data_IF_108038833516
#
_entry.id   IF_108038833516
#
_cell.length_a   1.000
_cell.length_b   1.000
_cell.length_c   1.000
_cell.angle_alpha   90.00
_cell.angle_beta   90.00
_cell.angle_gamma   90.00
#
_symmetry.space_group_name_H-M   'P 1'
#
loop_
_entity.id
_entity.type
_entity.pdbx_description
1 polymer ?
#
# COMPACT_ATOMS: atom_id res chain seq x y z
N UNK A 1 42.91 14.96 68.49
CA UNK A 1 43.48 14.16 67.73
C UNK A 1 43.03 14.79 66.20
N UNK A 2 42.92 15.82 65.91
CA UNK A 2 44.07 16.35 65.22
C UNK A 2 44.42 15.48 63.78
N UNK A 3 44.09 15.53 62.77
CA UNK A 3 44.82 16.14 61.58
C UNK A 3 43.85 15.73 60.24
N UNK A 4 42.95 17.11 59.76
CA UNK A 4 43.97 17.80 58.77
C UNK A 4 45.21 17.35 57.64
N UNK A 5 44.58 16.70 56.72
CA UNK A 5 45.33 16.95 55.53
C UNK A 5 44.83 17.24 53.95
N UNK A 6 44.72 18.68 53.53
CA UNK A 6 45.06 19.08 52.39
C UNK A 6 44.06 18.84 51.34
N UNK A 7 43.94 19.75 50.88
CA UNK A 7 43.39 20.68 49.44
C UNK A 7 44.93 20.62 48.81
N UNK A 8 44.23 20.84 47.11
CA UNK A 8 44.79 21.32 45.89
C UNK A 8 46.17 20.91 45.32
N UNK A 9 46.33 20.84 43.74
CA UNK A 9 46.16 20.48 42.77
C UNK A 9 47.97 20.46 42.33
N UNK A 10 47.91 19.60 41.29
CA UNK A 10 48.61 19.64 40.11
C UNK A 10 48.43 19.62 38.71
N UNK A 11 48.41 21.08 38.27
CA UNK A 11 49.37 21.49 37.52
C UNK A 11 49.26 21.04 35.89
N UNK A 12 48.32 21.62 35.08
CA UNK A 12 48.61 22.62 34.08
C UNK A 12 49.35 22.64 33.17
N UNK A 13 49.36 22.19 31.85
CA UNK A 13 49.90 22.94 30.74
C UNK A 13 48.85 22.52 29.15
N UNK A 14 47.77 23.35 28.66
CA UNK A 14 47.29 24.10 28.01
C UNK A 14 47.96 23.88 26.83
N UNK A 15 47.07 23.26 25.78
CA UNK A 15 47.03 23.81 24.34
C UNK A 15 45.30 24.54 24.03
N UNK A 16 44.90 25.36 24.33
CA UNK A 16 43.94 26.56 23.44
C UNK A 16 43.88 26.27 22.05
N UNK A 17 43.21 25.39 21.44
CA UNK A 17 42.83 25.51 19.90
C UNK A 17 41.30 25.97 19.74
N UNK A 18 41.36 27.08 19.78
CA UNK A 18 40.20 27.69 19.15
C UNK A 18 39.83 26.82 17.82
N UNK A 19 38.44 26.46 17.96
CA UNK A 19 37.55 25.97 16.31
C UNK A 19 36.52 26.97 15.96
N UNK A 20 36.59 27.30 15.17
CA UNK A 20 35.08 28.35 15.33
C UNK A 20 33.56 27.55 15.00
N UNK A 21 32.52 28.53 15.67
CA UNK A 21 31.13 27.64 15.86
C UNK A 21 30.28 27.93 14.81
N UNK A 22 31.03 28.22 13.38
CA UNK A 22 30.50 28.68 11.87
C UNK A 22 30.07 27.17 11.55
N UNK A 23 30.82 26.11 11.70
CA UNK A 23 30.71 24.74 10.84
C UNK A 23 29.58 23.49 11.80
N UNK A 24 28.83 24.74 12.95
CA UNK A 24 28.04 23.42 13.45
C UNK A 24 26.23 23.63 13.11
N UNK A 25 26.31 24.27 12.24
CA UNK A 25 24.56 24.47 11.49
C UNK A 25 24.42 24.18 9.93
N UNK A 26 25.32 23.67 9.68
CA UNK A 26 24.66 22.54 8.31
C UNK A 26 24.88 21.56 8.71
N UNK A 27 24.73 20.78 9.48
CA UNK A 27 24.50 19.20 9.65
C UNK A 27 22.99 18.88 10.11
N UNK A 28 21.69 19.67 9.59
CA UNK A 28 20.73 19.69 10.76
C UNK A 28 19.69 19.31 9.09
N UNK A 29 20.21 19.78 8.00
CA UNK A 29 19.34 19.71 6.41
C UNK A 29 19.60 18.50 5.42
N UNK A 30 20.12 17.18 5.30
CA UNK A 30 20.54 17.19 3.88
C UNK A 30 19.28 17.55 2.91
N UNK A 31 19.79 17.93 1.61
CA UNK A 31 19.13 18.18 0.40
C UNK A 31 18.71 16.02 0.22
N UNK A 32 17.65 16.48 0.02
CA UNK A 32 16.86 14.79 -0.83
C UNK A 32 17.23 15.26 -1.80
N UNK A 33 18.31 14.34 -2.52
CA UNK A 33 18.06 14.04 -4.37
C UNK A 33 19.06 12.48 -4.39
N UNK A 34 18.00 11.28 -4.13
CA UNK A 34 18.81 9.77 -3.76
C UNK A 34 18.22 9.97 -5.37
N UNK A 35 19.71 9.26 -5.84
CA UNK A 35 19.57 8.31 -7.57
C UNK A 35 19.14 7.71 -7.45
N UNK A 36 18.67 7.28 -8.25
CA UNK A 36 17.80 5.79 -8.77
C UNK A 36 19.52 5.04 -9.07
N UNK A 37 19.00 3.97 -8.17
CA UNK A 37 19.72 2.82 -7.89
C UNK A 37 19.97 1.91 -9.16
N UNK A 38 20.71 2.06 -10.30
CA UNK A 38 20.90 1.09 -10.82
C UNK A 38 20.85 -0.12 -10.81
N UNK A 39 19.88 -0.91 -10.81
CA UNK A 39 20.00 -2.65 -10.43
C UNK A 39 20.76 -3.10 -11.65
N UNK A 40 22.40 -3.53 -11.55
CA UNK A 40 22.83 -4.60 -12.31
C UNK A 40 22.38 -5.84 -12.55
N UNK A 41 21.61 -5.98 -13.69
CA UNK A 41 21.07 -7.14 -13.60
C UNK A 41 22.25 -7.84 -14.58
N UNK A 42 22.65 -9.73 -13.45
CA UNK A 42 22.82 -10.17 -13.62
C UNK A 42 22.19 -11.34 -14.65
N UNK A 43 21.98 -12.17 -15.52
CA UNK A 43 21.48 -13.50 -15.93
C UNK A 43 20.01 -13.48 -16.29
N UNK A 44 20.07 -13.94 -17.48
CA UNK A 44 18.82 -14.25 -18.08
C UNK A 44 18.09 -15.76 -17.77
N UNK A 45 16.19 -15.29 -17.15
CA UNK A 45 16.00 -16.88 -17.21
C UNK A 45 14.75 -16.54 -18.45
N UNK A 46 14.96 -17.52 -19.44
CA UNK A 46 14.25 -18.20 -20.40
C UNK A 46 12.71 -17.70 -20.42
N UNK A 47 12.43 -17.14 -21.59
CA UNK A 47 11.25 -17.51 -22.19
C UNK A 47 9.58 -18.35 -21.35
N UNK A 48 8.73 -17.43 -20.86
CA UNK A 48 7.90 -17.71 -20.67
C UNK A 48 6.92 -16.45 -20.44
N UNK A 49 5.97 -15.92 -21.38
CA UNK A 49 5.14 -14.90 -21.42
C UNK A 49 4.43 -14.83 -19.94
N UNK A 50 4.27 -13.74 -19.13
CA UNK A 50 3.92 -13.14 -18.35
C UNK A 50 2.38 -12.34 -18.82
N UNK A 51 1.07 -12.50 -19.13
CA UNK A 51 0.22 -11.38 -19.20
C UNK A 51 0.16 -10.86 -18.42
N UNK A 52 0.88 -9.64 -18.90
CA UNK A 52 1.21 -7.94 -18.27
C UNK A 52 -0.82 -7.54 -17.37
N UNK A 53 -0.81 -7.56 -16.75
CA UNK A 53 -1.39 -7.08 -15.97
C UNK A 53 -1.31 -5.46 -15.70
N UNK A 54 -1.07 -5.08 -17.17
CA UNK A 54 -0.74 -3.30 -16.48
C UNK A 54 -2.12 -2.94 -16.34
N UNK A 55 -2.09 -2.92 -14.97
CA UNK A 55 -3.16 -1.92 -14.00
C UNK A 55 -3.29 -0.60 -14.07
N UNK A 56 -2.42 0.05 -14.52
CA UNK A 56 -1.95 1.40 -14.65
C UNK A 56 -1.52 2.10 -15.94
N UNK A 57 -2.17 2.54 -16.81
CA UNK A 57 -1.85 3.55 -17.83
C UNK A 57 -0.51 4.08 -17.42
N UNK A 58 0.51 3.97 -18.41
CA UNK A 58 1.50 4.41 -18.58
C UNK A 58 1.22 6.31 -18.10
N UNK A 59 2.43 6.64 -17.54
CA UNK A 59 2.40 8.37 -17.23
C UNK A 59 2.43 9.04 -18.50
N UNK A 60 3.46 8.39 -19.48
CA UNK A 60 3.63 9.29 -20.91
C UNK A 60 3.39 8.61 -21.87
N UNK A 61 2.66 9.76 -22.29
CA UNK A 61 1.93 9.47 -24.05
C UNK A 61 3.23 8.60 -24.58
N UNK A 62 2.81 7.87 -25.48
CA UNK A 62 3.71 6.66 -26.26
C UNK A 62 4.17 7.83 -27.37
N UNK A 63 5.42 7.68 -27.90
CA UNK A 63 6.43 8.64 -28.42
C UNK A 63 5.77 8.77 -29.52
N UNK A 64 5.98 10.17 -30.47
CA UNK A 64 5.37 10.18 -31.63
C UNK A 64 5.40 9.72 -32.54
N UNK A 65 6.36 8.96 -32.76
CA UNK A 65 6.97 8.00 -34.16
C UNK A 65 5.66 6.56 -34.07
N UNK A 66 5.40 6.44 -32.70
CA UNK A 66 4.24 5.07 -32.71
C UNK A 66 2.39 5.35 -33.03
N UNK A 67 2.84 6.77 -33.26
CA UNK A 67 1.20 7.54 -33.47
C UNK A 67 0.78 7.13 -34.63
N UNK A 68 -0.73 6.21 -34.66
CA UNK A 68 -1.22 6.33 -35.78
C UNK A 68 -1.06 6.72 -37.21
N UNK A 69 -1.26 8.53 -36.60
CA UNK A 69 -1.22 9.42 -37.49
C UNK A 69 0.26 9.67 -38.25
N UNK A 70 0.88 8.89 -37.86
CA UNK A 70 2.00 8.87 -38.34
C UNK A 70 1.95 8.65 -40.18
N UNK A 71 1.09 6.95 -40.07
CA UNK A 71 1.30 6.09 -41.47
C UNK A 71 -0.31 7.47 -42.44
N UNK A 72 -1.16 8.28 -41.55
CA UNK A 72 -2.60 8.94 -42.22
C UNK A 72 -1.92 9.92 -43.42
N UNK A 73 -0.47 10.63 -43.35
CA UNK A 73 -0.27 11.47 -44.02
C UNK A 73 -0.39 10.87 -45.89
N UNK A 74 -1.10 11.91 -46.66
CA UNK A 74 -1.44 11.59 -47.97
C UNK A 74 -2.91 11.34 -47.68
N UNK A 75 -3.45 10.85 -46.78
CA UNK A 75 -5.08 10.61 -47.11
C UNK A 75 -6.24 11.70 -46.43
N UNK A 76 -6.86 11.93 -47.25
CA UNK A 76 -8.29 12.83 -47.48
C UNK A 76 -8.50 13.31 -46.29
N UNK A 77 -8.79 12.28 -45.53
CA UNK A 77 -9.54 12.55 -44.25
C UNK A 77 -9.11 11.52 -42.62
N UNK A 78 -7.65 11.35 -43.01
CA UNK A 78 -7.25 10.75 -41.66
C UNK A 78 -7.68 9.62 -40.58
N UNK A 79 -8.68 8.50 -41.92
CA UNK A 79 -9.66 7.94 -41.33
C UNK A 79 -11.18 8.72 -40.46
N UNK A 80 -11.46 9.83 -40.44
CA UNK A 80 -12.45 10.00 -40.77
C UNK A 80 -13.92 10.21 -41.00
N UNK A 81 -13.65 9.21 -42.40
CA UNK A 81 -14.79 9.04 -43.53
C UNK A 81 -14.75 10.55 -44.72
N UNK A 82 -15.25 10.30 -45.05
CA UNK A 82 -15.63 11.44 -45.99
C UNK A 82 -16.53 12.47 -46.06
N UNK A 83 -18.09 11.68 -46.01
CA UNK A 83 -18.95 12.25 -45.65
C UNK A 83 -19.31 12.76 -44.28
N UNK A 84 -19.50 12.22 -43.15
CA UNK A 84 -19.91 12.58 -41.97
C UNK A 84 -18.97 13.63 -41.23
N UNK A 85 -17.36 13.07 -41.99
CA UNK A 85 -16.32 13.85 -41.17
C UNK A 85 -16.32 14.42 -39.39
N UNK A 86 -14.90 14.49 -39.05
CA UNK A 86 -14.66 14.51 -37.79
C UNK A 86 -14.89 15.91 -37.82
N UNK A 87 -15.99 16.35 -36.51
CA UNK A 87 -16.95 17.52 -36.20
C UNK A 87 -16.90 17.60 -34.36
N UNK A 88 -16.64 18.98 -34.30
CA UNK A 88 -16.48 19.25 -32.85
C UNK A 88 -17.23 18.70 -31.89
N UNK A 89 -18.53 18.50 -31.91
CA UNK A 89 -19.12 18.26 -30.15
C UNK A 89 -20.59 18.01 -31.22
N UNK A 90 -20.84 16.20 -31.96
CA UNK A 90 -22.11 16.04 -32.55
C UNK A 90 -23.48 15.29 -31.32
N UNK A 91 -22.66 15.33 -30.30
CA UNK A 91 -23.98 15.26 -29.33
C UNK A 91 -23.79 15.49 -27.69
N UNK A 92 -23.29 16.19 -28.13
CA UNK A 92 -22.96 17.16 -26.54
C UNK A 92 -21.57 16.90 -26.32
N UNK A 93 -21.46 17.81 -24.57
CA UNK A 93 -20.17 17.61 -24.50
C UNK A 93 -19.99 16.32 -22.99
N UNK A 94 -19.18 16.33 -22.98
CA UNK A 94 -19.07 15.20 -21.40
C UNK A 94 -20.44 13.86 -21.44
N UNK A 95 -21.13 14.00 -20.62
CA UNK A 95 -22.72 13.15 -20.37
C UNK A 95 -23.60 13.78 -20.80
N UNK A 96 -23.76 14.85 -21.43
CA UNK A 96 -25.13 15.44 -22.12
C UNK A 96 -26.07 14.39 -22.78
N UNK A 97 -27.20 14.34 -22.43
CA UNK A 97 -27.90 13.25 -23.40
C UNK A 97 -28.43 12.24 -22.76
N UNK A 98 -27.85 11.45 -21.05
CA UNK A 98 -27.75 10.81 -20.42
C UNK A 98 -29.32 10.38 -20.62
N UNK A 99 -30.22 10.88 -20.21
CA UNK A 99 -31.89 10.09 -20.58
C UNK A 99 -32.39 10.76 -21.84
N UNK A 100 -32.04 11.22 -22.53
CA UNK A 100 -32.56 11.96 -24.15
C UNK A 100 -31.84 10.83 -25.29
N UNK A 101 -31.21 11.46 -25.71
CA UNK A 101 -30.59 10.99 -27.45
C UNK A 101 -29.21 10.34 -26.91
N UNK A 102 -28.98 10.07 -26.15
CA UNK A 102 -28.03 9.08 -25.15
C UNK A 102 -28.04 7.91 -24.25
N UNK A 103 -29.89 7.80 -23.55
CA UNK A 103 -30.19 6.69 -23.50
C UNK A 103 -30.20 5.63 -23.44
N UNK A 104 -29.86 5.21 -24.33
CA UNK A 104 -29.78 3.83 -24.99
C UNK A 104 -28.41 3.23 -24.37
N UNK A 105 -27.14 4.48 -24.31
CA UNK A 105 -25.76 3.73 -23.83
C UNK A 105 -26.13 4.06 -21.84
N UNK A 106 -26.48 4.77 -21.79
CA UNK A 106 -26.92 5.16 -19.95
C UNK A 106 -27.83 3.53 -19.30
N UNK A 107 -28.65 3.32 -19.75
CA UNK A 107 -29.86 2.00 -19.37
C UNK A 107 -29.18 0.46 -19.94
N UNK A 108 -27.85 0.90 -21.29
CA UNK A 108 -27.19 -0.47 -21.71
C UNK A 108 -26.43 -1.04 -20.52
N UNK A 109 -25.09 0.00 -20.41
CA UNK A 109 -24.27 0.12 -19.49
C UNK A 109 -23.98 0.73 -18.29
N UNK A 110 -24.94 1.48 -18.04
CA UNK A 110 -24.87 2.20 -16.70
C UNK A 110 -26.14 2.12 -15.84
N UNK A 111 -26.89 0.95 -15.85
CA UNK A 111 -28.01 1.02 -15.37
C UNK A 111 -27.53 1.47 -13.49
N UNK A 112 -28.62 2.30 -12.81
CA UNK A 112 -28.34 2.99 -11.70
C UNK A 112 -27.53 4.23 -11.79
N UNK A 113 -27.49 4.53 -13.07
CA UNK A 113 -26.36 6.53 -13.16
C UNK A 113 -27.32 7.34 -12.21
N UNK A 114 -28.70 7.53 -12.88
CA UNK A 114 -29.51 8.16 -12.46
C UNK A 114 -30.33 7.71 -11.24
N UNK A 115 -30.62 8.45 -10.38
CA UNK A 115 -31.41 8.45 -8.82
C UNK A 115 -30.88 8.74 -7.38
N UNK A 116 -31.31 8.54 -6.82
CA UNK A 116 -30.74 8.76 -5.42
C UNK A 116 -31.01 7.82 -4.38
N UNK A 117 -29.77 6.97 -4.25
CA UNK A 117 -29.71 5.93 -2.82
C UNK A 117 -28.87 6.57 -1.84
N UNK A 118 -29.67 6.23 -0.28
CA UNK A 118 -29.18 5.46 0.51
C UNK A 118 -28.89 6.93 1.53
N UNK A 119 -28.24 7.15 2.63
CA UNK A 119 -28.12 8.31 3.07
C UNK A 119 -26.90 9.37 3.26
N UNK A 120 -26.44 10.80 3.41
CA UNK A 120 -25.95 11.14 2.91
C UNK A 120 -24.96 11.03 3.99
N UNK A 121 -23.71 10.88 4.49
CA UNK A 121 -22.65 11.19 5.49
C UNK A 121 -21.69 12.47 5.47
N UNK A 122 -21.83 13.60 6.64
CA UNK A 122 -21.14 14.90 6.78
C UNK A 122 -20.09 14.12 7.00
N UNK A 123 -18.55 15.48 6.21
CA UNK A 123 -17.48 14.78 6.87
C UNK A 123 -17.02 13.41 7.22
N UNK A 124 -17.45 12.55 6.21
CA UNK A 124 -16.72 11.41 5.95
C UNK A 124 -15.48 11.32 6.82
N UNK A 125 -14.81 10.83 8.14
CA UNK A 125 -13.75 10.34 8.50
C UNK A 125 -13.20 8.94 8.08
N UNK A 126 -12.08 8.50 7.17
CA UNK A 126 -12.00 7.77 6.13
C UNK A 126 -11.19 6.60 7.81
N UNK A 127 -10.32 7.37 8.62
CA UNK A 127 -9.78 7.04 9.52
C UNK A 127 -10.38 5.96 10.17
N UNK A 128 -11.63 6.79 10.99
CA UNK A 128 -12.86 5.95 11.64
C UNK A 128 -12.82 4.94 11.18
N UNK A 129 -13.69 4.59 10.01
CA UNK A 129 -14.05 3.56 9.42
C UNK A 129 -12.79 2.66 8.70
N UNK A 130 -11.69 3.14 9.21
CA UNK A 130 -10.55 2.06 8.53
C UNK A 130 -10.65 1.03 8.67
N UNK A 131 -10.71 0.12 8.27
CA UNK A 131 -10.73 -1.88 9.28
C UNK A 131 -10.01 -2.84 8.18
N UNK A 132 -9.15 -2.49 8.01
CA UNK A 132 -8.26 -3.46 6.82
C UNK A 132 -8.88 -4.82 7.68
N UNK A 133 -9.25 -6.04 6.44
CA UNK A 133 -9.50 -7.21 6.83
C UNK A 133 -8.17 -8.25 6.19
N UNK A 134 -8.05 -8.86 7.13
CA UNK A 134 -7.23 -10.53 7.11
C UNK A 134 -8.33 -11.67 7.50
N UNK A 135 -8.05 -12.80 6.73
CA UNK A 135 -8.62 -13.99 7.29
C UNK A 135 -8.19 -14.77 7.63
N UNK A 136 -8.04 -16.29 7.58
CA UNK A 136 -7.81 -17.15 8.57
C UNK A 136 -6.50 -18.05 7.92
N UNK A 137 -6.72 -17.98 6.86
CA UNK A 137 -5.59 -18.49 5.67
C UNK A 137 -4.21 -17.88 5.16
N UNK A 138 -4.43 -16.67 5.74
CA UNK A 138 -2.93 -15.58 5.90
C UNK A 138 -2.74 -15.35 7.42
N UNK A 139 -2.97 -15.71 8.30
CA UNK A 139 -2.47 -15.35 9.43
C UNK A 139 -1.34 -15.74 9.46
N UNK A 140 -0.97 -17.15 9.27
CA UNK A 140 0.45 -17.64 8.96
C UNK A 140 1.81 -16.94 8.18
N UNK A 141 1.22 -16.33 6.80
CA UNK A 141 2.13 -15.04 6.61
C UNK A 141 2.46 -14.20 7.03
N UNK A 142 1.90 -13.39 8.30
CA UNK A 142 2.10 -12.49 8.74
C UNK A 142 3.73 -12.51 9.47
N UNK A 143 3.91 -14.07 10.12
CA UNK A 143 5.08 -14.17 10.87
C UNK A 143 5.94 -15.17 10.58
N UNK A 144 7.41 -14.84 10.64
CA UNK A 144 8.44 -14.96 9.50
C UNK A 144 8.93 -16.65 9.90
N UNK A 145 9.16 -17.16 9.07
CA UNK A 145 9.57 -18.73 8.19
C UNK A 145 10.01 -19.18 9.15
N UNK A 146 11.04 -18.46 10.73
CA UNK A 146 11.70 -19.04 11.49
C UNK A 146 10.49 -19.55 12.68
N UNK A 147 9.81 -18.81 12.87
CA UNK A 147 9.08 -18.75 14.32
C UNK A 147 7.53 -19.57 13.84
N UNK A 148 7.21 -20.12 12.36
CA UNK A 148 6.70 -20.82 12.26
C UNK A 148 7.29 -22.56 12.35
N UNK A 149 8.11 -22.34 12.20
CA UNK A 149 9.12 -23.76 12.04
C UNK A 149 9.21 -23.80 13.97
N UNK A 150 9.63 -22.99 14.37
CA UNK A 150 9.72 -23.11 15.83
C UNK A 150 8.69 -23.68 16.49
N UNK A 151 7.41 -22.82 16.34
CA UNK A 151 6.05 -23.09 16.70
C UNK A 151 5.61 -24.92 16.46
N UNK A 152 6.04 -25.72 15.33
CA UNK A 152 6.42 -26.53 15.02
C UNK A 152 7.06 -27.67 15.92
N UNK A 153 8.10 -27.17 16.52
CA UNK A 153 9.00 -27.81 17.21
C UNK A 153 9.01 -28.15 18.94
N UNK A 154 8.38 -26.95 19.22
CA UNK A 154 8.12 -26.67 20.94
C UNK A 154 6.87 -25.98 20.92
N UNK A 155 6.14 -27.41 21.35
CA UNK A 155 4.48 -27.34 21.65
C UNK A 155 4.37 -26.90 23.00
N UNK A 156 5.18 -26.01 23.78
CA UNK A 156 4.92 -25.46 25.30
C UNK A 156 5.08 -23.95 24.69
N UNK A 157 5.35 -23.47 23.97
CA UNK A 157 5.44 -21.93 23.40
C UNK A 157 4.44 -21.83 22.31
N UNK A 158 3.64 -20.77 22.32
CA UNK A 158 2.33 -21.28 21.41
C UNK A 158 2.94 -19.24 20.72
N UNK A 159 3.17 -19.34 19.00
CA UNK A 159 2.99 -17.66 19.01
C UNK A 159 1.92 -16.92 19.19
N UNK A 160 2.33 -15.48 19.54
CA UNK A 160 1.10 -14.67 19.54
C UNK A 160 1.02 -13.57 18.65
N UNK A 161 0.07 -13.86 17.77
CA UNK A 161 0.10 -13.13 16.01
C UNK A 161 -0.63 -11.78 16.16
N UNK A 162 -0.18 -10.66 16.33
CA UNK A 162 -0.46 -9.31 16.39
C UNK A 162 -0.91 -8.91 15.06
N UNK A 163 -2.07 -8.97 14.60
CA UNK A 163 -2.65 -8.64 13.40
C UNK A 163 -2.61 -6.82 13.47
N UNK A 164 -2.70 -5.95 14.82
CA UNK A 164 -2.45 -4.87 14.58
C UNK A 164 -1.55 -4.04 14.26
N UNK A 165 -0.51 -4.75 14.33
CA UNK A 165 0.68 -4.36 14.01
C UNK A 165 1.27 -4.73 12.72
N UNK A 166 0.89 -5.29 12.33
CA UNK A 166 0.44 -5.76 10.93
C UNK A 166 -0.55 -5.16 10.03
N UNK A 167 -0.87 -3.79 10.35
CA UNK A 167 -2.11 -2.79 9.62
C UNK A 167 -3.00 -3.55 9.36
N UNK A 168 -3.79 -4.81 10.36
CA UNK A 168 -4.89 -5.43 10.13
C UNK A 168 -5.87 -5.13 11.56
N UNK A 169 -7.04 -4.30 11.20
CA UNK A 169 -8.32 -4.01 12.34
C UNK A 169 -9.45 -5.67 12.35
N UNK A 170 -9.23 -6.10 11.61
CA UNK A 170 -10.56 -7.60 11.54
C UNK A 170 -10.08 -8.74 10.79
N UNK A 171 -10.36 -9.69 11.76
CA UNK A 171 -10.20 -10.91 11.18
C UNK A 171 -11.06 -11.78 11.16
N UNK A 172 -11.77 -12.60 9.60
CA UNK A 172 -12.63 -13.06 9.28
C UNK A 172 -11.99 -14.71 9.09
N UNK A 173 -13.06 -15.29 8.93
CA UNK A 173 -13.00 -16.75 9.20
C UNK A 173 -13.14 -18.13 7.74
N UNK A 174 -13.01 -17.22 7.12
CA UNK A 174 -11.71 -17.87 5.03
C UNK A 174 -10.84 -18.77 5.86
N UNK A 175 -11.01 -19.63 4.88
CA UNK A 175 -9.69 -20.88 5.12
C UNK A 175 -10.00 -21.71 6.11
N UNK A 176 -8.78 -22.42 6.00
CA UNK A 176 -8.27 -23.50 7.41
C UNK A 176 -7.28 -23.15 8.11
N UNK A 177 -7.18 -22.90 9.03
CA UNK A 177 -5.79 -23.10 10.10
C UNK A 177 -5.30 -24.29 10.24
N UNK A 178 -4.03 -24.66 9.97
CA UNK A 178 -2.97 -25.75 10.49
C UNK A 178 -3.34 -26.06 11.40
N UNK A 179 -3.40 -27.44 12.26
CA UNK A 179 -3.12 -27.91 13.24
C UNK A 179 -2.23 -27.57 14.41
N UNK A 180 -1.93 -26.19 14.36
CA UNK A 180 -1.27 -25.30 15.42
C UNK A 180 -1.85 -24.36 16.00
N UNK A 181 -1.77 -24.52 17.48
CA UNK A 181 -2.26 -23.44 18.31
C UNK A 181 -1.91 -21.91 18.34
N UNK A 182 -2.88 -21.34 17.87
CA UNK A 182 -1.92 -19.53 17.90
C UNK A 182 -3.28 -18.76 18.65
N UNK A 183 -2.16 -17.22 19.35
CA UNK A 183 -3.24 -16.62 19.99
C UNK A 183 -3.13 -15.25 18.86
N UNK A 184 -4.20 -15.10 18.75
CA UNK A 184 -4.28 -13.70 17.81
C UNK A 184 -4.98 -12.44 18.54
N UNK A 185 -4.18 -11.87 18.54
CA UNK A 185 -4.41 -10.09 18.95
C UNK A 185 -5.09 -9.41 17.69
N UNK A 186 -6.33 -9.27 18.36
CA UNK A 186 -6.88 -8.20 16.95
C UNK A 186 -8.22 -7.27 17.37
N UNK A 187 -8.72 -6.32 16.99
CA UNK A 187 -9.63 -4.98 17.25
C UNK A 187 -10.91 -6.53 17.15
N UNK A 188 -11.28 -6.66 16.07
CA UNK A 188 -12.64 -7.01 15.72
C UNK A 188 -12.56 -8.60 14.99
N UNK A 189 -12.87 -9.27 15.63
CA UNK A 189 -13.49 -10.98 15.40
C UNK A 189 -14.36 -11.36 15.07
N UNK A 190 -14.53 -11.92 13.63
CA UNK A 190 -15.87 -12.73 13.70
C UNK A 190 -15.88 -13.64 14.22
N UNK A 191 -17.78 -14.41 14.67
CA UNK A 191 -17.53 -15.31 15.79
C UNK A 191 -17.10 -16.25 15.30
N UNK A 192 -17.61 -16.56 13.46
CA UNK A 192 -17.04 -17.88 13.31
C UNK A 192 -15.77 -17.98 12.92
N UNK A 193 -14.58 -16.92 13.11
CA UNK A 193 -13.46 -16.68 13.03
C UNK A 193 -12.76 -17.35 14.78
N UNK A 194 -13.92 -17.05 15.39
CA UNK A 194 -13.24 -17.03 16.88
C UNK A 194 -13.57 -18.57 17.23
N UNK A 195 -14.44 -19.02 16.24
CA UNK A 195 -14.52 -20.40 16.88
C UNK A 195 -13.54 -21.87 15.99
N UNK A 196 -13.25 -21.19 15.00
CA UNK A 196 -12.51 -22.09 14.12
C UNK A 196 -10.96 -21.69 14.53
N UNK A 197 -10.24 -20.99 15.87
CA UNK A 197 -9.47 -20.75 16.04
C UNK A 197 -9.32 -21.67 17.65
N UNK A 198 -10.40 -21.40 18.44
CA UNK A 198 -10.43 -22.33 19.42
C UNK A 198 -10.74 -23.90 19.09
N UNK A 199 -10.96 -24.28 17.72
CA UNK A 199 -11.34 -25.65 17.43
C UNK A 199 -9.56 -26.31 17.49
N UNK A 200 -8.88 -25.68 17.41
CA UNK A 200 -7.35 -25.75 16.69
C UNK A 200 -6.47 -25.60 18.15
N UNK A 201 -7.25 -24.89 19.11
CA UNK A 201 -6.49 -24.88 20.53
C UNK A 201 -5.91 -23.73 20.38
N UNK A 202 -6.50 -22.76 19.87
CA UNK A 202 -5.92 -21.36 19.76
C UNK A 202 -6.62 -20.57 20.79
N UNK A 203 -6.53 -19.22 20.75
CA UNK A 203 -7.01 -18.20 21.46
C UNK A 203 -7.10 -16.68 21.01
N UNK A 204 -8.23 -16.23 21.09
CA UNK A 204 -8.32 -14.50 20.60
C UNK A 204 -8.40 -13.65 21.65
N UNK A 205 -7.20 -12.70 21.91
CA UNK A 205 -7.23 -11.83 22.55
C UNK A 205 -7.94 -10.19 21.91
N UNK A 206 -8.71 -9.78 22.39
CA UNK A 206 -9.13 -8.51 22.09
C UNK A 206 -8.37 -7.57 22.58
N UNK A 207 -8.01 -6.72 21.59
CA UNK A 207 -7.13 -5.31 22.03
C UNK A 207 -8.21 -3.85 21.67
N UNK A 208 -8.21 -2.95 22.75
CA UNK A 208 -9.30 -1.93 22.99
C UNK A 208 -8.63 -0.95 21.65
#
# INVERSE_FOLDING_TARGET
MVSHVDIHPSQDLIIQGYLDPSIALSALYPPYHRPYRTATASGPPSSTCPLSMNRYPDPHPPPTRLHHNRKKRGHVSAGHGRVGKHRKHPGGRGLAGGQHHHRINMDKYHPGYFGKVGMRHFHLTRQSKHRPIVNLDTLWTLVSEQTRKNAAKKTQVVPVIDTLRAGYGKVLAKGRLPQQPVIVKARFVSRAAEQKIKAVGGAVQLVA
#
